data_IF_245140471573
#
_entry.id   IF_245140471573
#
_cell.length_a   1.000
_cell.length_b   1.000
_cell.length_c   1.000
_cell.angle_alpha   90.00
_cell.angle_beta   90.00
_cell.angle_gamma   90.00
#
_symmetry.space_group_name_H-M   'P 1'
#
loop_
_entity.id
_entity.type
_entity.pdbx_description
1 polymer ?
#
# COMPACT_ATOMS: atom_id res chain seq x y z
N UNK A 1 42.90 -1.06 6.28
CA UNK A 1 41.90 -0.39 5.76
C UNK A 1 41.44 -1.61 4.82
N UNK A 2 39.98 -2.22 5.05
CA UNK A 2 39.38 -3.17 4.56
C UNK A 2 38.36 -2.69 3.86
N UNK A 3 38.23 -2.72 2.66
CA UNK A 3 36.92 -2.31 1.53
C UNK A 3 35.90 -4.19 2.17
N UNK A 4 34.63 -3.12 2.37
CA UNK A 4 33.40 -4.03 2.50
C UNK A 4 32.52 -3.91 0.80
N UNK A 5 33.32 -5.45 0.84
CA UNK A 5 32.13 -5.59 -0.73
C UNK A 5 31.19 -6.06 -0.14
N UNK A 6 30.48 -5.21 -0.89
CA UNK A 6 28.73 -5.04 -0.87
C UNK A 6 28.48 -6.28 -1.69
N UNK A 7 28.10 -7.54 -1.53
CA UNK A 7 27.85 -8.93 -2.45
C UNK A 7 26.04 -8.49 -2.14
N UNK A 8 25.47 -8.22 -3.12
CA UNK A 8 23.96 -7.53 -3.51
C UNK A 8 22.65 -9.14 -3.12
N UNK A 9 22.74 -9.25 -1.87
CA UNK A 9 21.70 -10.13 -1.46
C UNK A 9 20.92 -9.48 -0.47
N UNK A 10 20.04 -9.51 -0.12
CA UNK A 10 18.52 -8.87 0.45
C UNK A 10 18.04 -7.79 0.88
N UNK A 11 18.09 -6.68 0.09
CA UNK A 11 17.73 -5.64 0.08
C UNK A 11 16.05 -5.26 0.15
N UNK A 12 15.42 -6.01 1.50
CA UNK A 12 14.27 -5.74 1.90
C UNK A 12 14.23 -5.25 2.89
N UNK A 13 13.20 -3.98 2.97
CA UNK A 13 12.63 -3.34 4.34
C UNK A 13 12.90 -3.83 5.70
N UNK A 14 13.83 -3.54 6.09
CA UNK A 14 14.01 -4.26 7.70
C UNK A 14 14.52 -5.21 8.20
N UNK A 15 15.61 -5.45 7.07
CA UNK A 15 17.05 -6.54 6.98
C UNK A 15 18.10 -5.81 7.19
N UNK A 16 18.23 -4.69 7.55
CA UNK A 16 19.70 -3.59 7.31
C UNK A 16 20.33 -3.78 8.59
N UNK A 17 19.23 -4.45 9.80
CA UNK A 17 19.59 -4.00 11.24
C UNK A 17 19.89 -5.18 11.62
N UNK A 18 19.84 -6.55 10.71
CA UNK A 18 20.19 -7.77 11.08
C UNK A 18 21.66 -7.87 10.40
N UNK A 19 22.13 -7.39 9.34
CA UNK A 19 23.76 -7.37 9.01
C UNK A 19 24.22 -6.69 9.62
N UNK A 20 23.91 -5.63 10.14
CA UNK A 20 24.65 -4.77 11.03
C UNK A 20 24.50 -5.06 12.24
N UNK A 21 23.69 -6.04 13.17
CA UNK A 21 23.46 -6.46 14.45
C UNK A 21 24.87 -7.60 14.42
N UNK A 22 24.94 -8.47 13.31
CA UNK A 22 25.88 -9.76 12.98
C UNK A 22 27.07 -8.93 12.81
N UNK A 23 27.13 -7.99 11.99
CA UNK A 23 28.90 -7.18 11.84
C UNK A 23 29.52 -6.70 13.71
N UNK A 24 28.43 -5.94 14.27
CA UNK A 24 28.48 -5.23 15.07
C UNK A 24 28.97 -6.33 16.78
N UNK A 25 28.42 -7.29 16.37
CA UNK A 25 27.99 -8.33 17.88
C UNK A 25 29.38 -9.41 17.77
N UNK A 26 29.94 -10.03 16.54
CA UNK A 26 30.84 -10.49 16.08
C UNK A 26 30.88 -12.27 16.34
N UNK A 27 29.20 -12.23 16.54
CA UNK A 27 28.74 -13.64 17.19
C UNK A 27 27.91 -14.52 16.07
N UNK A 28 28.59 -15.70 16.13
CA UNK A 28 27.79 -16.91 15.38
C UNK A 28 26.77 -17.61 15.47
N UNK A 29 26.51 -16.65 16.60
CA UNK A 29 25.05 -17.32 17.19
C UNK A 29 23.89 -16.16 16.44
N UNK A 30 23.50 -16.89 15.17
CA UNK A 30 22.00 -16.57 14.67
C UNK A 30 21.05 -15.91 15.29
N UNK A 31 20.59 -16.75 16.48
CA UNK A 31 19.38 -16.81 17.25
C UNK A 31 19.62 -15.88 18.23
N UNK A 32 21.14 -15.40 18.39
CA UNK A 32 21.27 -14.61 19.77
C UNK A 32 20.96 -13.02 18.91
N UNK A 33 21.76 -12.86 17.59
CA UNK A 33 21.86 -11.51 16.41
C UNK A 33 20.40 -11.60 16.65
N UNK A 34 19.75 -12.21 16.19
CA UNK A 34 17.86 -11.65 15.77
C UNK A 34 17.25 -11.30 16.74
N UNK A 35 17.75 -12.23 17.69
CA UNK A 35 16.97 -11.58 19.41
C UNK A 35 17.44 -10.19 19.25
N UNK A 36 18.25 -9.55 19.34
CA UNK A 36 19.19 -8.33 19.76
C UNK A 36 18.63 -6.96 18.47
N UNK A 37 18.36 -7.97 17.86
CA UNK A 37 18.16 -7.12 16.18
C UNK A 37 17.09 -6.79 16.57
N UNK A 38 15.47 -7.58 16.97
CA UNK A 38 14.41 -7.94 17.42
C UNK A 38 13.89 -6.39 18.80
N UNK A 39 14.88 -6.58 19.80
CA UNK A 39 15.16 -5.79 20.96
C UNK A 39 15.31 -4.13 20.30
N UNK A 40 16.24 -4.49 19.38
CA UNK A 40 16.71 -2.55 18.94
C UNK A 40 15.29 -1.94 18.30
N UNK A 41 14.66 -3.49 17.39
CA UNK A 41 13.67 -2.88 16.76
C UNK A 41 12.45 -2.31 17.72
N UNK A 42 11.89 -2.68 18.39
CA UNK A 42 11.43 -2.42 19.65
C UNK A 42 11.12 -1.35 20.18
N UNK A 43 12.42 -1.10 20.81
CA UNK A 43 13.00 0.36 21.07
C UNK A 43 12.49 1.54 20.05
N UNK A 44 12.49 1.12 18.55
CA UNK A 44 12.71 2.68 17.60
C UNK A 44 11.45 2.67 16.74
N UNK A 45 10.55 1.66 17.85
CA UNK A 45 9.07 1.27 16.85
C UNK A 45 8.59 2.77 17.90
N UNK A 46 7.91 3.31 16.72
CA UNK A 46 7.13 4.83 16.54
C UNK A 46 7.44 6.04 17.10
N UNK A 47 9.22 5.72 16.97
CA UNK A 47 9.95 6.74 16.70
C UNK A 47 10.13 7.47 15.20
N UNK A 48 10.46 8.72 15.66
CA UNK A 48 11.12 9.79 14.89
C UNK A 48 12.09 9.18 14.12
N UNK A 49 12.94 9.79 12.96
CA UNK A 49 14.44 9.39 12.38
C UNK A 49 15.22 9.90 13.21
N UNK A 50 14.94 11.28 14.41
CA UNK A 50 15.83 11.79 14.86
C UNK A 50 16.03 10.65 16.23
N UNK A 51 14.66 10.61 16.69
CA UNK A 51 14.64 10.05 17.76
C UNK A 51 15.51 8.13 17.71
N UNK A 52 15.43 7.57 16.45
CA UNK A 52 15.84 6.64 16.06
C UNK A 52 17.23 7.04 15.95
N UNK A 53 17.75 7.61 15.61
CA UNK A 53 19.26 7.94 15.74
C UNK A 53 19.95 8.03 16.92
N UNK A 54 19.30 8.33 17.75
CA UNK A 54 19.60 8.77 19.26
C UNK A 54 20.03 7.03 19.70
N UNK A 55 18.54 6.63 20.16
CA UNK A 55 18.85 5.06 20.20
C UNK A 55 19.61 4.38 19.52
N UNK A 56 20.01 4.25 18.65
CA UNK A 56 21.12 3.62 18.10
C UNK A 56 22.32 3.86 18.60
N UNK A 57 22.66 4.53 19.03
CA UNK A 57 24.02 5.57 19.56
C UNK A 57 24.16 4.77 20.48
N UNK A 58 23.48 4.39 21.60
CA UNK A 58 23.64 3.50 23.04
C UNK A 58 23.69 1.99 22.27
N UNK A 59 23.64 1.62 21.22
CA UNK A 59 23.92 0.39 20.28
C UNK A 59 25.67 0.17 20.69
N UNK A 60 26.08 -0.98 21.14
CA UNK A 60 27.99 -1.27 21.36
C UNK A 60 27.94 -1.11 19.66
N UNK A 61 29.13 -0.78 19.44
CA UNK A 61 29.34 -1.11 18.06
C UNK A 61 29.30 -0.09 17.00
N UNK A 62 28.04 0.52 17.23
CA UNK A 62 27.94 1.34 16.16
C UNK A 62 27.81 2.69 15.54
N UNK A 63 29.52 3.08 16.62
CA UNK A 63 29.93 4.37 16.46
C UNK A 63 31.05 3.83 15.45
N UNK A 64 31.22 2.95 15.15
CA UNK A 64 32.29 2.52 13.73
C UNK A 64 31.59 2.39 12.77
N UNK A 65 30.30 2.25 12.53
CA UNK A 65 29.46 2.33 11.18
C UNK A 65 30.12 3.93 10.69
N UNK A 66 29.82 3.87 9.33
CA UNK A 66 29.91 5.03 8.24
C UNK A 66 28.66 5.61 8.98
N UNK A 67 28.99 7.28 8.39
CA UNK A 67 27.55 8.06 8.47
C UNK A 67 26.41 7.99 7.67
N UNK A 68 27.06 7.35 6.16
CA UNK A 68 26.42 6.76 5.34
C UNK A 68 25.58 5.32 5.14
N UNK A 69 26.22 4.57 5.67
CA UNK A 69 25.65 3.28 6.65
C UNK A 69 24.44 3.38 7.82
N UNK A 70 25.09 4.40 8.55
CA UNK A 70 23.62 4.80 9.52
C UNK A 70 22.73 5.46 9.56
N UNK A 71 22.59 6.60 8.36
CA UNK A 71 21.45 6.95 7.76
C UNK A 71 20.45 6.05 6.79
N UNK A 72 21.29 4.92 6.27
CA UNK A 72 20.79 4.12 5.24
C UNK A 72 19.72 2.94 6.64
N UNK A 73 20.75 3.10 7.70
CA UNK A 73 19.73 2.06 9.00
C UNK A 73 18.68 2.81 9.19
N UNK A 74 18.90 3.77 9.60
CA UNK A 74 18.20 4.71 10.27
C UNK A 74 16.53 5.00 9.71
N UNK A 75 16.91 4.93 8.03
CA UNK A 75 16.09 4.97 7.10
C UNK A 75 15.22 3.92 7.47
N UNK A 76 15.96 3.04 6.93
CA UNK A 76 15.63 1.43 6.98
C UNK A 76 14.64 1.00 8.65
N UNK A 77 14.89 1.29 9.33
CA UNK A 77 14.31 1.06 10.63
C UNK A 77 12.85 2.34 10.70
N UNK A 78 13.33 3.02 10.11
CA UNK A 78 12.06 4.62 10.31
C UNK A 78 10.80 3.85 9.26
N UNK A 79 11.14 3.46 8.43
CA UNK A 79 10.85 2.36 7.47
C UNK A 79 9.63 1.28 7.88
N UNK A 80 10.51 0.33 8.67
CA UNK A 80 10.24 -0.78 9.13
C UNK A 80 9.50 -0.60 10.33
N UNK A 81 9.85 -0.09 11.51
CA UNK A 81 9.24 0.06 13.13
C UNK A 81 9.05 1.72 12.77
N UNK A 82 9.17 2.79 12.26
CA UNK A 82 8.80 3.86 12.56
C UNK A 82 7.39 4.52 12.01
N UNK A 83 6.47 3.21 12.00
CA UNK A 83 5.66 4.30 12.12
C UNK A 83 5.22 4.36 13.35
N UNK A 84 4.81 5.66 13.42
CA UNK A 84 4.85 6.33 14.87
C UNK A 84 3.55 5.92 15.73
N UNK A 85 3.13 5.66 16.53
CA UNK A 85 1.86 5.40 17.68
C UNK A 85 0.71 5.84 16.79
N UNK A 86 0.73 6.95 16.09
CA UNK A 86 -0.59 7.28 15.45
C UNK A 86 -0.46 6.59 14.04
N UNK A 87 0.46 5.93 13.37
CA UNK A 87 0.23 5.26 12.18
C UNK A 87 0.09 4.25 12.55
N UNK A 88 0.22 2.96 13.37
CA UNK A 88 -0.01 1.82 14.32
C UNK A 88 -1.61 1.93 14.34
N UNK A 89 -2.12 2.92 14.73
CA UNK A 89 -3.62 2.88 15.34
C UNK A 89 -4.59 3.17 14.03
N UNK A 90 -4.11 4.25 12.85
CA UNK A 90 -4.26 4.39 11.56
C UNK A 90 -4.58 2.86 11.14
N UNK A 91 -3.40 2.17 11.24
CA UNK A 91 -3.49 1.02 10.63
C UNK A 91 -4.26 -0.08 11.11
N UNK A 92 -4.38 -0.43 12.86
CA UNK A 92 -5.24 -1.12 13.01
C UNK A 92 -6.82 -0.72 13.45
N UNK A 93 -7.25 0.74 12.78
CA UNK A 93 -8.73 1.17 13.06
C UNK A 93 -8.89 1.08 10.90
N UNK A 94 -8.09 0.95 10.19
CA UNK A 94 -8.42 0.91 9.19
C UNK A 94 -8.98 -1.05 9.04
N UNK A 95 -7.91 -1.61 9.56
CA UNK A 95 -8.74 -3.09 9.54
C UNK A 95 -10.02 -3.28 10.01
N UNK A 96 -9.89 -2.52 11.37
CA UNK A 96 -11.35 -2.87 11.96
C UNK A 96 -12.27 -2.27 11.19
N UNK A 97 -12.25 -0.87 10.49
CA UNK A 97 -12.94 -0.35 9.56
C UNK A 97 -13.49 -1.17 8.00
N UNK A 98 -12.41 -1.70 7.85
CA UNK A 98 -12.60 -2.58 6.38
C UNK A 98 -13.26 -3.74 7.01
N UNK A 99 -13.15 -4.27 8.00
CA UNK A 99 -14.24 -5.91 8.02
C UNK A 99 -15.49 -5.44 8.54
N UNK A 100 -15.59 -4.33 9.24
CA UNK A 100 -17.15 -3.71 9.20
C UNK A 100 -18.02 -3.11 8.80
N UNK A 101 -17.13 -2.66 7.40
CA UNK A 101 -17.95 -1.98 6.25
C UNK A 101 -18.18 -3.39 5.36
N UNK A 102 -17.30 -4.32 5.44
CA UNK A 102 -17.18 -5.35 4.39
C UNK A 102 -18.56 -6.18 5.00
N UNK A 103 -18.87 -6.89 6.59
CA UNK A 103 -19.72 -7.49 6.90
C UNK A 103 -21.35 -6.67 6.79
N UNK A 104 -20.98 -4.79 6.49
CA UNK A 104 -22.30 -4.36 6.02
C UNK A 104 -22.93 -4.41 4.84
N UNK A 105 -21.91 -4.79 3.73
CA UNK A 105 -22.19 -4.85 2.30
C UNK A 105 -22.29 -6.11 2.39
N UNK A 106 -21.84 -6.81 2.91
CA UNK A 106 -22.05 -8.73 2.70
C UNK A 106 -23.42 -9.18 3.17
N UNK A 107 -24.52 -8.02 4.22
CA UNK A 107 -25.69 -8.37 5.09
C UNK A 107 -26.79 -7.96 3.93
N UNK A 108 -26.38 -6.43 3.15
CA UNK A 108 -26.93 -6.15 2.57
C UNK A 108 -27.14 -7.29 1.18
N UNK A 109 -25.96 -7.62 0.44
CA UNK A 109 -25.77 -8.49 -0.38
C UNK A 109 -26.39 -9.88 -0.50
N UNK A 110 -26.81 -10.05 0.59
CA UNK A 110 -27.59 -11.52 1.53
C UNK A 110 -28.79 -11.52 1.65
N UNK A 111 -29.15 -10.11 1.65
CA UNK A 111 -30.92 -9.36 1.99
C UNK A 111 -31.41 -9.55 0.70
N UNK A 112 -32.31 -11.17 0.28
CA UNK A 112 -33.11 -11.49 -0.67
C UNK A 112 -34.30 -10.19 -0.66
N UNK A 113 -34.25 -9.56 0.09
CA UNK A 113 -35.40 -7.85 -0.13
C UNK A 113 -34.38 -6.82 -1.31
N UNK A 114 -33.00 -7.18 -0.65
CA UNK A 114 -32.37 -5.85 -1.57
C UNK A 114 -32.47 -6.18 -3.26
N UNK A 115 -32.10 -4.91 -4.02
CA UNK A 115 -31.99 -5.39 -5.63
C UNK A 115 -30.79 -4.33 -5.49
N UNK A 116 -30.33 -3.12 -5.14
CA UNK A 116 -29.41 -2.87 -5.33
C UNK A 116 -28.22 -3.10 -5.38
N UNK A 117 -27.82 -4.43 -4.74
CA UNK A 117 -26.40 -4.75 -4.29
C UNK A 117 -26.28 -6.26 -4.47
N UNK A 118 -25.90 -6.80 -5.50
CA UNK A 118 -25.33 -8.41 -5.12
C UNK A 118 -23.99 -8.95 -4.80
N UNK A 119 -23.99 -9.88 -3.71
CA UNK A 119 -22.76 -10.49 -3.79
C UNK A 119 -21.79 -10.78 -5.26
N UNK A 120 -22.48 -11.11 -6.08
CA UNK A 120 -21.74 -11.04 -7.62
C UNK A 120 -21.07 -9.78 -7.68
N UNK A 121 -21.78 -8.70 -7.39
CA UNK A 121 -21.32 -6.93 -7.45
C UNK A 121 -19.99 -7.25 -6.56
N UNK A 122 -19.94 -7.79 -5.52
CA UNK A 122 -18.89 -7.52 -4.70
C UNK A 122 -17.72 -7.89 -5.06
N UNK A 123 -17.67 -8.75 -5.95
CA UNK A 123 -16.53 -9.85 -5.93
C UNK A 123 -15.51 -9.03 -6.90
N UNK A 124 -14.33 -9.77 -6.84
CA UNK A 124 -13.71 -10.70 -6.45
C UNK A 124 -12.97 -9.86 -4.67
N UNK A 125 -12.99 -8.53 -4.75
CA UNK A 125 -11.97 -7.63 -4.09
C UNK A 125 -12.98 -6.57 -3.46
N UNK A 126 -12.37 -6.23 -1.89
CA UNK A 126 -13.31 -4.64 -1.07
C UNK A 126 -11.82 -4.68 -0.83
N UNK A 127 -11.98 -2.91 -0.96
CA UNK A 127 -10.98 -1.84 -0.49
C UNK A 127 -11.13 -1.12 0.05
N UNK A 128 -10.73 -1.08 1.62
CA UNK A 128 -10.82 0.64 1.91
C UNK A 128 -9.90 1.32 2.18
N UNK A 129 -9.36 2.36 1.85
CA UNK A 129 -8.70 3.67 1.98
C UNK A 129 -8.66 4.62 2.85
N UNK A 130 -7.79 4.75 4.06
CA UNK A 130 -8.02 5.99 4.73
C UNK A 130 -6.58 7.27 4.07
N UNK A 131 -7.06 8.30 4.08
CA UNK A 131 -6.37 9.43 3.38
C UNK A 131 -5.73 9.94 4.88
N UNK A 132 -4.91 10.43 5.63
CA UNK A 132 -4.77 11.32 6.28
C UNK A 132 -4.19 12.91 6.44
N UNK A 133 -4.50 13.34 5.05
CA UNK A 133 -5.01 14.72 5.27
C UNK A 133 -6.36 15.12 5.49
N UNK A 134 -7.28 14.18 5.10
CA UNK A 134 -8.58 14.48 4.96
C UNK A 134 -9.21 13.98 6.06
N UNK A 135 -9.10 13.03 6.41
CA UNK A 135 -8.78 11.97 7.69
C UNK A 135 -10.24 11.38 7.45
N UNK A 136 -10.77 11.17 6.02
CA UNK A 136 -11.66 9.97 5.88
C UNK A 136 -11.56 9.14 5.18
N UNK A 137 -12.34 7.48 5.15
CA UNK A 137 -12.27 6.54 4.66
C UNK A 137 -13.08 6.38 3.37
N UNK A 138 -12.36 5.63 2.53
CA UNK A 138 -13.32 5.88 1.24
C UNK A 138 -12.88 3.81 0.79
N UNK A 139 -13.94 4.01 -0.10
CA UNK A 139 -14.75 2.42 0.36
C UNK A 139 -14.67 2.19 -1.32
N UNK A 140 -14.02 0.91 -2.00
CA UNK A 140 -13.96 0.37 -2.92
C UNK A 140 -14.54 -1.55 -3.75
N UNK A 141 -15.49 -1.54 -4.61
CA UNK A 141 -15.15 -2.56 -4.82
C UNK A 141 -15.08 -2.78 -6.43
N UNK A 142 -14.37 -4.20 -7.04
CA UNK A 142 -14.15 -3.90 -8.30
C UNK A 142 -15.40 -3.70 -9.11
N UNK A 143 -15.22 -2.97 -10.15
CA UNK A 143 -15.95 -3.03 -11.33
C UNK A 143 -16.52 -4.12 -12.17
N UNK A 144 -18.12 -4.13 -12.20
CA UNK A 144 -18.08 -5.33 -13.34
C UNK A 144 -17.73 -4.80 -14.87
N UNK A 145 -17.67 -5.77 -15.90
CA UNK A 145 -17.48 -5.27 -16.96
C UNK A 145 -18.61 -4.39 -17.57
N UNK A 146 -19.98 -4.50 -17.14
CA UNK A 146 -20.83 -3.49 -17.44
C UNK A 146 -20.84 -2.21 -17.05
N UNK A 147 -20.09 -1.69 -15.89
CA UNK A 147 -19.23 -1.12 -15.30
C UNK A 147 -18.54 -0.20 -15.58
N UNK A 148 -17.44 -0.72 -16.09
CA UNK A 148 -16.33 -0.69 -16.81
C UNK A 148 -17.04 -0.05 -18.31
N UNK A 149 -17.45 -0.66 -19.04
CA UNK A 149 -18.28 -0.49 -20.77
C UNK A 149 -18.98 1.01 -20.48
N UNK A 150 -19.85 1.32 -19.31
CA UNK A 150 -20.29 2.66 -19.02
C UNK A 150 -19.43 3.75 -18.91
N UNK A 151 -18.32 3.84 -18.81
CA UNK A 151 -17.04 4.81 -18.84
C UNK A 151 -17.52 6.16 -17.92
N UNK A 152 -18.32 5.68 -16.65
CA UNK A 152 -18.46 6.89 -15.90
C UNK A 152 -17.45 6.70 -14.38
N UNK A 153 -16.13 6.53 -15.09
CA UNK A 153 -15.32 6.69 -13.76
C UNK A 153 -14.37 7.81 -13.65
N UNK A 154 -14.88 8.85 -13.12
CA UNK A 154 -13.51 9.75 -13.08
C UNK A 154 -12.26 9.73 -12.42
N UNK A 155 -11.37 10.07 -12.95
CA UNK A 155 -9.89 9.29 -12.68
C UNK A 155 -9.33 11.06 -12.39
N UNK A 156 -8.84 11.18 -11.52
CA UNK A 156 -7.48 11.58 -10.52
C UNK A 156 -6.58 11.54 -11.44
N UNK A 157 -6.09 12.49 -12.27
CA UNK A 157 -4.70 12.86 -13.49
C UNK A 157 -3.67 11.79 -13.13
N UNK A 158 -3.89 11.49 -11.74
CA UNK A 158 -2.31 10.67 -11.25
C UNK A 158 -2.90 9.32 -11.57
N UNK A 159 -4.04 8.82 -10.94
CA UNK A 159 -4.19 7.46 -11.35
C UNK A 159 -4.56 7.63 -13.19
N UNK A 160 -5.10 8.09 -13.90
CA UNK A 160 -5.55 8.54 -15.00
C UNK A 160 -3.80 7.75 -15.82
N UNK A 161 -3.13 8.57 -15.61
CA UNK A 161 -1.44 8.80 -15.94
C UNK A 161 -0.74 7.15 -15.56
N UNK A 162 -1.00 6.47 -14.52
CA UNK A 162 -0.78 5.57 -14.69
C UNK A 162 -1.51 4.55 -14.86
N UNK A 163 -2.87 4.78 -15.08
CA UNK A 163 -3.30 3.77 -16.01
C UNK A 163 -3.03 3.69 -17.52
N UNK A 164 -2.57 4.66 -18.38
CA UNK A 164 -2.47 5.02 -19.65
C UNK A 164 -0.91 4.89 -19.84
N UNK A 165 0.23 5.42 -18.90
CA UNK A 165 1.36 5.19 -19.06
C UNK A 165 1.87 3.90 -18.63
N UNK A 166 1.38 2.49 -18.38
CA UNK A 166 1.67 1.44 -18.12
C UNK A 166 2.55 1.04 -19.07
N UNK A 167 3.32 0.50 -18.31
CA UNK A 167 4.89 -0.43 -18.85
C UNK A 167 4.52 -1.58 -19.41
N UNK A 168 4.97 -1.49 -20.76
CA UNK A 168 4.36 -2.83 -21.79
C UNK A 168 4.11 -4.21 -20.80
N UNK A 169 5.40 -3.95 -20.41
CA UNK A 169 5.69 -5.47 -19.49
C UNK A 169 4.76 -5.76 -18.32
N UNK A 170 4.39 -4.84 -17.30
CA UNK A 170 3.66 -4.77 -16.41
C UNK A 170 2.13 -5.03 -17.01
N UNK A 171 1.69 -4.21 -18.15
CA UNK A 171 0.15 -4.79 -18.44
C UNK A 171 0.43 -5.72 -18.74
N UNK A 172 1.25 -6.37 -20.12
CA UNK A 172 0.89 -7.89 -20.70
C UNK A 172 0.94 -9.04 -19.38
N UNK A 173 1.38 -8.78 -18.09
CA UNK A 173 1.44 -9.64 -17.32
C UNK A 173 0.55 -10.33 -16.47
N UNK A 174 -0.79 -9.15 -17.22
CA UNK A 174 -2.04 -9.15 -16.45
C UNK A 174 -3.61 -8.91 -16.98
N UNK A 175 -3.54 -8.78 -17.76
CA UNK A 175 -4.10 -8.50 -18.84
C UNK A 175 -5.46 -9.19 -19.39
N UNK A 176 -5.26 -10.70 -19.13
CA UNK A 176 -6.09 -11.34 -19.55
C UNK A 176 -6.69 -12.25 -18.43
N UNK A 177 -6.57 -11.19 -17.63
CA UNK A 177 -6.89 -10.97 -15.77
C UNK A 177 -7.75 -10.11 -15.43
N UNK A 178 -7.92 -9.17 -15.61
CA UNK A 178 -8.42 -8.45 -15.34
C UNK A 178 -9.27 -7.53 -16.57
N UNK A 179 -10.30 -6.53 -16.18
CA UNK A 179 -11.43 -6.77 -17.11
C UNK A 179 -10.56 -5.24 -17.77
N UNK A 180 -9.85 -4.18 -16.82
CA UNK A 180 -9.39 -3.00 -17.42
C UNK A 180 -8.58 -2.31 -16.04
N UNK A 181 -7.14 -2.29 -16.13
CA UNK A 181 -6.48 -1.44 -15.38
C UNK A 181 -7.15 -0.72 -15.03
N UNK A 182 -7.27 -0.03 -13.62
CA UNK A 182 -7.65 0.55 -12.72
C UNK A 182 -9.24 0.60 -12.27
N UNK A 183 -9.21 -0.87 -12.70
CA UNK A 183 -10.93 -1.11 -11.89
C UNK A 183 -11.11 -1.84 -10.98
N UNK A 184 -9.99 -2.15 -10.09
CA UNK A 184 -9.86 -2.97 -9.06
C UNK A 184 -10.27 -2.06 -8.09
N UNK A 185 -10.65 -2.74 -6.48
CA UNK A 185 -10.76 -1.82 -5.65
C UNK A 185 -9.91 -1.23 -5.02
N UNK A 186 -8.56 -1.42 -4.45
CA UNK A 186 -7.49 -0.77 -4.19
C UNK A 186 -7.57 0.19 -5.59
N UNK A 187 -7.63 0.53 -6.81
CA UNK A 187 -7.10 1.54 -7.46
C UNK A 187 -8.27 2.61 -7.40
N UNK A 188 -9.81 2.15 -7.18
CA UNK A 188 -10.49 2.90 -6.59
C UNK A 188 -11.10 3.94 -5.63
N UNK A 189 -10.61 3.32 -4.49
CA UNK A 189 -10.47 4.01 -3.36
C UNK A 189 -9.51 4.67 -3.00
N UNK A 190 -8.18 4.62 -3.84
CA UNK A 190 -7.30 5.90 -4.06
C UNK A 190 -7.76 6.83 -4.69
N UNK A 191 -8.42 6.12 -6.32
CA UNK A 191 -8.30 7.71 -7.04
C UNK A 191 -9.33 8.25 -6.09
N UNK A 192 -10.89 7.71 -5.32
CA UNK A 192 -11.84 8.70 -4.88
C UNK A 192 -11.05 9.42 -3.64
N UNK A 193 -10.02 8.84 -3.03
CA UNK A 193 -9.41 9.86 -1.73
C UNK A 193 -8.27 11.03 -2.57
N UNK A 194 -8.19 11.01 -3.65
CA UNK A 194 -7.25 11.91 -4.11
C UNK A 194 -8.47 13.02 -4.98
N UNK A 195 -9.50 12.55 -5.17
CA UNK A 195 -10.39 13.66 -6.10
C UNK A 195 -11.53 14.04 -4.85
N UNK A 196 -11.75 13.60 -3.72
CA UNK A 196 -12.27 13.86 -3.09
C UNK A 196 -11.08 15.12 -1.99
N UNK A 197 -10.54 14.63 -1.83
CA UNK A 197 -8.81 15.69 -1.60
C UNK A 197 -9.16 17.08 -2.15
N UNK A 198 -8.63 16.91 -3.73
CA UNK A 198 -8.62 17.72 -4.77
C UNK A 198 -10.49 18.87 -4.01
N UNK A 199 -11.18 17.92 -4.37
CA UNK A 199 -12.51 18.65 -4.26
C UNK A 199 -12.04 19.75 -2.88
N UNK A 200 -11.80 19.08 -1.68
CA UNK A 200 -12.19 19.68 -0.55
C UNK A 200 -11.18 21.12 -0.70
N UNK A 201 -10.18 21.04 -0.79
CA UNK A 201 -9.25 21.72 -1.12
C UNK A 201 -9.60 22.93 -2.36
N UNK A 202 -10.49 22.99 -3.10
CA UNK A 202 -10.88 23.64 -4.07
C UNK A 202 -12.42 24.29 -4.09
N UNK A 203 -13.05 23.63 -3.04
CA UNK A 203 -14.17 23.69 -2.47
C UNK A 203 -14.79 23.90 -3.83
N UNK A 204 -14.64 22.61 -4.18
CA UNK A 204 -15.64 22.09 -5.49
C UNK A 204 -16.53 20.77 -4.36
N UNK A 205 -17.60 20.80 -5.07
CA UNK A 205 -18.60 19.54 -4.41
C UNK A 205 -18.46 18.49 -5.27
N UNK A 206 -18.25 17.62 -4.57
CA UNK A 206 -18.21 16.00 -5.03
C UNK A 206 -18.73 15.89 -6.51
N UNK A 207 -20.24 15.63 -6.17
CA UNK A 207 -21.28 15.36 -7.43
C UNK A 207 -20.96 16.34 -8.41
N UNK A 208 -20.51 17.27 -8.43
CA UNK A 208 -20.01 18.62 -9.55
C UNK A 208 -18.74 18.32 -9.94
N UNK A 209 -18.38 17.30 -9.93
CA UNK A 209 -16.90 16.88 -10.82
C UNK A 209 -17.77 15.78 -11.50
N UNK A 210 -17.13 16.06 -13.07
CA UNK A 210 -17.08 15.50 -14.43
C UNK A 210 -15.38 15.18 -14.40
N UNK A 211 -15.49 14.03 -15.28
CA UNK A 211 -13.59 14.17 -15.89
C UNK A 211 -13.42 15.29 -16.82
N UNK A 212 -14.68 15.62 -17.67
CA UNK A 212 -14.42 17.02 -18.57
C UNK A 212 -13.53 17.98 -17.62
N UNK A 213 -14.48 18.42 -16.34
CA UNK A 213 -13.82 19.55 -15.34
C UNK A 213 -12.60 19.18 -14.87
N UNK A 214 -11.92 17.62 -14.41
CA UNK A 214 -11.01 17.14 -14.10
C UNK A 214 -9.64 17.75 -15.30
N UNK A 215 -10.12 17.46 -16.36
CA UNK A 215 -9.16 17.17 -17.74
C UNK A 215 -8.84 18.34 -18.36
N UNK A 216 -10.17 19.60 -17.97
CA UNK A 216 -9.71 20.78 -17.61
C UNK A 216 -8.73 21.96 -17.63
N UNK A 217 -9.36 21.68 -15.47
CA UNK A 217 -8.42 22.04 -14.51
C UNK A 217 -7.29 21.54 -14.49
N UNK A 218 -7.25 20.31 -14.85
CA UNK A 218 -5.48 19.84 -15.26
C UNK A 218 -4.41 20.37 -16.12
N UNK A 219 -5.11 20.42 -17.64
CA UNK A 219 -4.53 21.46 -18.93
C UNK A 219 -4.26 23.00 -18.02
N UNK A 220 -5.57 23.65 -17.21
CA UNK A 220 -4.91 24.86 -17.02
C UNK A 220 -4.47 25.12 -15.85
N UNK A 221 -3.74 24.16 -15.54
CA UNK A 221 -3.42 24.12 -14.01
C UNK A 221 -3.04 23.07 -13.20
N UNK A 222 -2.17 22.29 -13.48
CA UNK A 222 -1.53 20.98 -13.57
C UNK A 222 -1.12 20.63 -11.98
N UNK A 223 -0.84 21.94 -11.54
CA UNK A 223 -0.18 22.14 -9.76
C UNK A 223 -1.45 21.87 -8.92
N UNK A 224 -2.74 22.62 -9.34
CA UNK A 224 -3.50 21.93 -8.47
C UNK A 224 -3.76 20.89 -8.52
N UNK A 225 -3.41 19.89 -8.94
CA UNK A 225 -3.70 18.68 -8.21
C UNK A 225 -2.60 18.04 -7.66
N UNK A 226 -2.21 18.47 -6.50
CA UNK A 226 -0.73 18.36 -5.54
C UNK A 226 -0.98 17.16 -4.81
N UNK A 227 -2.37 16.49 -4.77
CA UNK A 227 -2.43 15.26 -3.73
C UNK A 227 -1.72 14.10 -3.94
N UNK A 228 -0.89 13.47 -3.16
CA UNK A 228 -0.11 12.72 -3.24
C UNK A 228 -0.70 10.92 -2.73
N UNK A 229 -0.35 10.66 -3.53
CA UNK A 229 -0.47 8.85 -3.14
C UNK A 229 -0.22 8.32 -1.63
N UNK A 230 1.20 8.87 -1.31
CA UNK A 230 1.50 8.63 0.04
C UNK A 230 0.80 9.08 1.06
N UNK A 231 -0.27 10.20 0.79
CA UNK A 231 -0.92 10.63 2.05
C UNK A 231 -2.53 9.46 1.48
N UNK A 232 -2.56 8.42 1.01
CA UNK A 232 -3.25 7.62 1.85
C UNK A 232 -2.60 5.91 1.58
N UNK A 233 -3.50 5.61 3.41
CA UNK A 233 -3.45 4.15 3.74
C UNK A 233 -4.26 3.23 3.05
N UNK A 234 -3.90 2.32 2.11
CA UNK A 234 -4.90 0.99 1.65
C UNK A 234 -4.87 -0.09 2.55
N UNK A 235 -6.51 -0.90 2.86
CA UNK A 235 -6.20 -2.04 2.95
C UNK A 235 -7.50 -2.74 1.82
N UNK A 236 -6.75 -3.99 0.91
CA UNK A 236 -7.91 -4.72 0.45
C UNK A 236 -7.21 -5.85 0.98
N UNK A 237 -9.03 -6.23 0.71
CA UNK A 237 -9.38 -7.98 1.28
C UNK A 237 -9.92 -8.44 0.20
N UNK A 238 -10.33 -10.03 0.07
CA UNK A 238 -11.46 -10.72 -0.82
C UNK A 238 -12.55 -10.36 0.06
N UNK A 239 -13.63 -10.34 -0.87
CA UNK A 239 -14.73 -10.11 -0.43
C UNK A 239 -16.19 -11.53 -1.01
N UNK A 240 -14.89 -12.36 -1.06
CA UNK A 240 -15.98 -13.41 -1.05
C UNK A 240 -14.68 -14.85 -0.91
N UNK A 241 -15.42 -16.35 -0.47
CA UNK A 241 -14.04 -16.76 -0.75
C UNK A 241 -13.84 -17.20 -2.02
N UNK A 242 -12.10 -16.82 -2.40
CA UNK A 242 -12.15 -17.34 -3.85
C UNK A 242 -10.74 -19.00 -3.98
N UNK A 243 -10.61 -19.19 -2.88
CA UNK A 243 -10.10 -20.74 -2.96
C UNK A 243 -10.16 -21.01 -1.59
N UNK A 244 -9.23 -22.39 -1.39
CA UNK A 244 -9.47 -23.16 0.10
C UNK A 244 -8.58 -23.19 1.18
N UNK A 245 -7.24 -21.86 0.71
CA UNK A 245 -5.87 -21.93 1.00
C UNK A 245 -6.44 -20.21 2.18
N UNK A 246 -5.63 -19.31 1.31
CA UNK A 246 -5.21 -18.39 1.81
C UNK A 246 -6.57 -17.17 2.00
N UNK A 247 -7.06 -17.62 0.68
CA UNK A 247 -8.98 -16.74 0.50
C UNK A 247 -9.68 -17.41 0.44
N UNK A 248 -9.97 -18.20 1.70
CA UNK A 248 -11.12 -19.29 2.07
C UNK A 248 -12.48 -18.75 2.90
N UNK A 249 -11.98 -17.33 3.30
CA UNK A 249 -13.34 -16.90 3.61
C UNK A 249 -13.13 -15.06 3.27
N UNK A 250 -14.54 -15.05 3.84
CA UNK A 250 -13.94 -13.05 3.28
C UNK A 250 -13.31 -12.42 4.20
N UNK A 251 -12.71 -11.19 3.65
CA UNK A 251 -12.06 -10.36 4.96
C UNK A 251 -10.32 -10.54 5.03
N UNK A 252 -10.29 -11.92 4.26
CA UNK A 252 -8.73 -11.97 4.08
C UNK A 252 -7.89 -11.06 3.09
N UNK A 253 -6.83 -10.71 3.31
CA UNK A 253 -5.73 -9.55 2.98
C UNK A 253 -6.00 -10.39 1.40
N UNK A 254 -5.51 -8.91 0.38
CA UNK A 254 -5.49 -9.70 -1.03
C UNK A 254 -4.52 -9.19 -1.84
N UNK A 255 -3.81 -10.09 -2.27
CA UNK A 255 -2.68 -9.21 -2.72
C UNK A 255 -3.16 -8.80 -4.24
N UNK A 256 -2.53 -7.11 -4.58
CA UNK A 256 -2.36 -6.45 -5.22
C UNK A 256 -1.87 -7.20 -6.75
N UNK A 257 -2.99 -7.06 -7.75
CA UNK A 257 -2.12 -7.53 -8.93
C UNK A 257 -1.23 -6.31 -9.80
N UNK A 258 0.09 -7.08 -10.79
CA UNK A 258 0.62 -5.84 -10.84
C UNK A 258 0.36 -4.41 -11.71
N UNK A 259 -0.57 -4.73 -12.17
CA UNK A 259 -1.51 -3.26 -12.45
C UNK A 259 -1.78 -2.55 -11.44
N UNK A 260 -2.33 -2.99 -10.76
CA UNK A 260 -3.31 -2.19 -9.67
C UNK A 260 -1.50 -1.86 -8.15
N UNK A 261 -1.06 -2.57 -8.35
CA UNK A 261 0.56 -2.04 -7.53
C UNK A 261 0.94 -1.59 -8.64
N UNK A 262 0.91 -1.38 -9.69
CA UNK A 262 1.77 -0.27 -10.43
C UNK A 262 0.74 1.10 -10.05
N UNK A 263 -0.51 1.42 -10.50
CA UNK A 263 -1.23 2.44 -10.13
C UNK A 263 -0.95 2.90 -8.55
N UNK A 264 -0.98 1.94 -7.69
CA UNK A 264 -1.30 2.32 -6.57
C UNK A 264 0.25 2.25 -5.79
N UNK A 265 1.71 2.39 -6.52
CA UNK A 265 2.80 1.98 -5.99
C UNK A 265 3.48 2.87 -4.69
N UNK A 266 3.06 4.20 -4.81
CA UNK A 266 3.70 5.09 -3.70
C UNK A 266 2.56 5.62 -2.77
N UNK A 267 1.59 5.06 -2.61
CA UNK A 267 0.25 4.40 -1.42
C UNK A 267 1.10 3.78 -0.13
N UNK A 268 0.83 4.26 0.59
CA UNK A 268 0.85 3.29 2.20
C UNK A 268 -0.39 2.25 2.30
N UNK A 269 0.05 1.36 2.46
CA UNK A 269 -0.38 -0.54 1.90
C UNK A 269 -0.39 -1.05 3.74
N UNK A 270 -1.06 -1.79 3.86
CA UNK A 270 -1.20 -2.52 5.42
C UNK A 270 0.16 -3.77 4.83
N UNK A 271 0.57 -4.03 6.24
CA UNK A 271 1.67 -4.78 6.15
C UNK A 271 1.51 -6.26 5.46
N UNK A 272 0.23 -6.54 5.91
CA UNK A 272 -0.28 -7.96 5.75
C UNK A 272 -0.90 -8.49 3.79
N UNK A 273 -1.38 -7.40 3.66
CA UNK A 273 -1.25 -7.21 2.02
C UNK A 273 -0.29 -7.12 1.57
N UNK A 274 0.96 -6.10 1.93
CA UNK A 274 2.26 -6.54 1.23
C UNK A 274 2.79 -7.73 1.51
N UNK A 275 2.84 -8.83 2.92
CA UNK A 275 3.12 -10.13 2.58
C UNK A 275 2.44 -10.67 1.45
N UNK A 276 1.25 -10.62 1.72
CA UNK A 276 -0.17 -11.62 0.18
C UNK A 276 0.96 -11.08 -0.64
N UNK A 277 1.36 -10.06 -1.09
CA UNK A 277 1.69 -9.57 -2.67
C UNK A 277 3.21 -10.21 -2.81
N UNK A 278 4.19 -10.31 -1.78
CA UNK A 278 5.36 -10.93 -2.10
C UNK A 278 5.22 -12.32 -1.97
N UNK A 279 4.41 -13.15 -1.97
CA UNK A 279 4.37 -14.24 -1.83
C UNK A 279 3.89 -14.82 -3.16
N UNK A 280 3.06 -13.60 -3.47
CA UNK A 280 1.86 -13.97 -4.98
C UNK A 280 3.35 -13.77 -6.23
N UNK A 281 3.77 -12.60 -5.81
CA UNK A 281 5.28 -12.20 -6.68
C UNK A 281 5.67 -13.12 -7.01
N UNK A 282 6.31 -13.37 -5.93
CA UNK A 282 7.74 -14.72 -5.79
C UNK A 282 7.42 -16.00 -7.31
N UNK A 283 5.80 -16.54 -6.52
CA UNK A 283 5.35 -17.50 -7.48
C UNK A 283 5.13 -16.97 -9.20
N UNK A 284 4.36 -16.29 -9.13
CA UNK A 284 3.78 -15.72 -10.45
C UNK A 284 4.36 -14.41 -11.02
N UNK A 285 5.27 -13.81 -10.52
CA UNK A 285 5.38 -12.81 -11.53
C UNK A 285 7.19 -11.97 -11.08
N UNK A 286 8.16 -13.09 -10.82
CA UNK A 286 9.54 -13.29 -10.13
C UNK A 286 10.37 -12.09 -11.04
N UNK A 287 10.21 -11.97 -12.24
CA UNK A 287 10.95 -11.01 -13.24
C UNK A 287 10.39 -9.52 -13.37
N UNK A 288 9.28 -9.30 -12.66
CA UNK A 288 8.66 -8.08 -13.03
C UNK A 288 8.90 -7.41 -11.84
N UNK A 289 9.67 -6.16 -12.22
CA UNK A 289 9.65 -4.80 -11.62
C UNK A 289 9.26 -4.02 -11.83
N UNK A 290 9.18 -2.62 -10.81
CA UNK A 290 8.75 -1.94 -10.59
C UNK A 290 8.95 -0.73 -10.36
N UNK A 291 9.57 0.44 -11.11
CA UNK A 291 10.27 1.48 -10.66
C UNK A 291 9.62 2.58 -9.49
N UNK A 292 10.55 2.85 -8.42
CA UNK A 292 9.66 4.10 -7.72
C UNK A 292 10.19 4.97 -7.74
#
# INVERSE_FOLDING_TARGET
MGEIAYTGASSGKGRKIYIVVKELSKCEDEEKNKKMAEEIKEKCAGKTTAQIREILKDVKGIEKLPEAEMEALVADLADTVGLSGARTEIYKNLREETQRKLEELLKIANDPKNKTLSKAKLRPAFSTSYNVITGKYYYARNLTKEEVAKEEIIYHPYVKERTLNMDKEIYESYKDMTIAPGSHAECLSLNESMLDQFCMENNIERSALTQELIDKVYKESPNSFNQKPSDTVINVVNSYPLNKVDLEKAGRPMPRCPHCKHITLNSDVLDEVLQAEREMYSKRFPLLKFDK
#
